data_IF_931493208743
#
_entry.id   IF_931493208743
#
_cell.length_a   1.000
_cell.length_b   1.000
_cell.length_c   1.000
_cell.angle_alpha   90.00
_cell.angle_beta   90.00
_cell.angle_gamma   90.00
#
_symmetry.space_group_name_H-M   'P 1'
#
loop_
_entity.id
_entity.type
_entity.pdbx_description
1 polymer ?
#
# COMPACT_ATOMS: atom_id res chain seq x y z
N UNK A 1 20.28 25.51 14.68
CA UNK A 1 19.28 24.92 13.07
C UNK A 1 19.84 24.65 11.94
N UNK A 2 19.95 23.58 11.57
CA UNK A 2 20.83 22.59 10.69
C UNK A 2 19.98 22.67 9.54
N UNK A 3 19.55 24.00 8.18
CA UNK A 3 18.48 23.08 7.12
C UNK A 3 19.12 22.14 6.37
N UNK A 4 18.33 21.16 6.18
CA UNK A 4 18.42 20.01 5.10
C UNK A 4 18.57 20.49 3.94
N UNK A 5 19.50 21.14 3.09
CA UNK A 5 19.30 20.75 1.67
C UNK A 5 19.26 19.64 1.05
N UNK A 6 18.04 19.60 0.38
CA UNK A 6 17.76 18.43 -0.27
C UNK A 6 18.54 18.70 -1.21
N UNK A 7 20.16 17.29 -1.62
CA UNK A 7 21.06 17.81 -2.83
C UNK A 7 20.35 18.19 -4.01
N UNK A 8 21.34 17.82 -4.96
CA UNK A 8 21.03 18.22 -6.24
C UNK A 8 20.14 16.59 -6.71
N UNK A 9 20.08 15.70 -6.11
CA UNK A 9 19.52 14.53 -6.28
C UNK A 9 18.06 14.62 -5.75
N UNK A 10 17.63 15.63 -5.23
CA UNK A 10 16.17 15.74 -4.98
C UNK A 10 15.73 16.20 -6.34
N UNK A 11 16.47 17.03 -7.38
CA UNK A 11 16.12 17.46 -8.56
C UNK A 11 15.94 15.93 -9.74
N UNK A 12 16.71 15.16 -9.40
CA UNK A 12 16.39 14.18 -10.33
C UNK A 12 15.16 13.43 -9.61
N UNK A 13 13.99 13.42 -10.77
CA UNK A 13 13.26 12.99 -10.70
C UNK A 13 12.90 11.12 -10.41
N UNK A 14 13.83 10.68 -10.44
CA UNK A 14 14.47 9.39 -10.03
C UNK A 14 15.03 8.72 -8.90
N UNK A 15 14.40 7.94 -7.94
CA UNK A 15 15.20 7.78 -6.82
C UNK A 15 16.59 6.93 -7.14
N UNK A 16 17.62 7.12 -6.12
CA UNK A 16 19.00 6.63 -6.35
C UNK A 16 19.21 4.91 -6.42
N UNK A 17 18.02 4.53 -5.94
CA UNK A 17 17.58 2.99 -5.84
C UNK A 17 15.92 2.84 -6.14
N UNK A 18 15.62 1.51 -7.13
CA UNK A 18 14.64 1.10 -7.11
C UNK A 18 13.58 1.03 -6.09
N UNK A 19 12.86 2.00 -6.14
CA UNK A 19 11.67 1.57 -5.15
C UNK A 19 10.74 0.33 -4.40
N UNK A 20 10.29 -0.34 -5.74
CA UNK A 20 9.69 -1.39 -6.07
C UNK A 20 10.73 -2.13 -5.43
N UNK A 21 11.50 -2.71 -5.71
CA UNK A 21 12.78 -4.16 -4.73
C UNK A 21 13.09 -3.38 -3.72
N UNK A 22 13.29 -2.43 -3.25
CA UNK A 22 13.55 -1.88 -1.68
C UNK A 22 12.04 -2.41 -1.30
N UNK A 23 11.02 -1.90 -1.62
CA UNK A 23 9.59 -2.52 -0.95
C UNK A 23 9.38 -4.03 -0.95
N UNK A 24 9.91 -4.57 -1.88
CA UNK A 24 10.13 -5.93 -1.92
C UNK A 24 10.88 -6.63 -1.46
N UNK A 25 11.96 -6.36 -0.78
CA UNK A 25 12.99 -6.71 0.37
C UNK A 25 12.58 -6.35 1.73
N UNK A 26 11.59 -5.52 1.28
CA UNK A 26 11.17 -5.06 3.28
C UNK A 26 9.83 -6.12 3.39
N UNK A 27 8.94 -6.68 2.14
CA UNK A 27 7.73 -6.91 2.47
C UNK A 27 7.69 -7.58 3.52
N UNK A 28 8.26 -8.78 4.48
CA UNK A 28 8.10 -9.31 5.27
C UNK A 28 7.66 -8.35 6.87
N UNK A 29 8.78 -7.47 7.16
CA UNK A 29 8.87 -6.47 7.90
C UNK A 29 7.79 -5.51 7.79
N UNK A 30 7.46 -4.55 6.85
CA UNK A 30 5.99 -4.52 6.37
C UNK A 30 4.91 -4.93 6.73
N UNK A 31 4.82 -6.11 6.40
CA UNK A 31 3.75 -7.01 6.70
C UNK A 31 3.17 -7.21 8.04
N UNK A 32 4.21 -7.27 8.95
CA UNK A 32 4.23 -7.60 10.72
C UNK A 32 4.49 -6.41 11.04
N UNK A 33 4.71 -4.91 11.12
CA UNK A 33 4.50 -3.92 11.33
C UNK A 33 3.07 -3.27 11.42
N UNK A 34 2.16 -3.71 9.85
CA UNK A 34 1.11 -3.34 9.33
C UNK A 34 0.07 -3.74 10.05
N UNK A 35 0.50 -5.37 10.46
CA UNK A 35 -0.17 -6.36 10.74
C UNK A 35 -1.23 -6.53 10.40
N UNK A 36 -0.93 -6.48 8.26
CA UNK A 36 -1.13 -7.53 7.51
C UNK A 36 -1.28 -8.90 6.84
N UNK A 37 -1.97 -9.45 6.26
CA UNK A 37 -1.93 -10.60 6.00
C UNK A 37 -1.15 -10.77 4.75
N UNK A 38 -2.09 -9.95 3.82
CA UNK A 38 -1.15 -9.92 2.35
C UNK A 38 -0.84 -8.32 2.34
N UNK A 39 0.45 -8.46 1.28
CA UNK A 39 0.58 -7.22 0.32
C UNK A 39 1.93 -7.46 -0.54
N UNK A 40 1.12 -6.62 -1.76
CA UNK A 40 1.61 -6.53 -2.99
C UNK A 40 1.93 -5.28 -3.42
N UNK A 41 3.79 -5.50 -3.90
CA UNK A 41 4.34 -4.21 -4.07
C UNK A 41 3.77 -4.06 -5.73
N UNK A 42 2.90 -3.17 -6.13
CA UNK A 42 2.47 -3.08 -7.53
C UNK A 42 2.92 -1.75 -8.42
N UNK A 43 3.23 -1.50 -9.56
CA UNK A 43 3.57 -0.56 -10.40
C UNK A 43 2.58 0.35 -10.73
N UNK A 44 1.87 1.27 -10.72
CA UNK A 44 0.79 2.17 -10.81
C UNK A 44 0.81 2.46 -12.52
N UNK A 45 1.84 1.89 -13.06
CA UNK A 45 1.86 2.25 -14.81
C UNK A 45 1.28 0.68 -15.48
N UNK A 46 1.43 -0.30 -14.48
CA UNK A 46 0.82 -1.52 -15.20
C UNK A 46 -0.62 -1.51 -14.94
N UNK A 47 -1.37 -1.71 -16.03
CA UNK A 47 -2.77 -1.81 -16.32
C UNK A 47 -3.37 -3.01 -15.56
N UNK A 48 -2.73 -4.16 -15.24
CA UNK A 48 -3.25 -5.07 -14.77
C UNK A 48 -2.78 -5.08 -13.59
N UNK A 49 -2.04 -4.34 -12.68
CA UNK A 49 -2.43 -3.80 -11.14
C UNK A 49 -3.21 -3.20 -11.26
N UNK A 50 -3.71 -1.52 -12.14
CA UNK A 50 -4.52 -1.05 -11.56
C UNK A 50 -5.82 -1.54 -11.42
N UNK A 51 -6.16 -2.73 -11.94
CA UNK A 51 -7.58 -4.18 -12.20
C UNK A 51 -7.64 -4.38 -10.91
N UNK A 52 -6.16 -4.99 -10.17
CA UNK A 52 -6.20 -5.34 -8.64
C UNK A 52 -6.83 -4.06 -7.60
N UNK A 53 -6.86 -3.04 -8.03
CA UNK A 53 -7.23 -1.89 -6.41
C UNK A 53 -8.81 -1.73 -6.97
N UNK A 54 -9.17 -2.46 -7.50
CA UNK A 54 -10.74 -2.49 -7.72
C UNK A 54 -11.47 -1.23 -7.84
N UNK A 55 -12.47 -1.00 -6.87
CA UNK A 55 -13.38 0.09 -7.26
C UNK A 55 -12.66 1.75 -6.41
N UNK A 56 -11.57 0.88 -5.73
CA UNK A 56 -10.56 2.35 -5.26
C UNK A 56 -9.32 2.63 -6.20
N UNK A 57 -9.29 1.92 -7.49
CA UNK A 57 -8.47 2.85 -8.58
C UNK A 57 -8.83 4.26 -8.94
N UNK A 58 -10.33 4.76 -8.86
CA UNK A 58 -10.34 6.37 -8.96
C UNK A 58 -9.50 7.04 -8.18
N UNK A 59 -9.20 6.20 -6.92
CA UNK A 59 -8.05 7.30 -5.71
C UNK A 59 -7.08 7.49 -6.35
N UNK A 60 -6.44 6.78 -7.41
CA UNK A 60 -4.80 6.71 -7.73
C UNK A 60 -5.07 7.63 -9.12
N UNK A 61 -6.35 7.95 -9.92
CA UNK A 61 -6.57 9.06 -10.66
C UNK A 61 -6.34 10.69 -9.78
N UNK A 62 -6.96 10.59 -8.85
CA UNK A 62 -6.83 11.65 -7.62
C UNK A 62 -5.93 12.18 -7.09
N UNK A 63 -5.13 11.34 -7.18
CA UNK A 63 -3.96 11.33 -6.25
C UNK A 63 -2.93 9.83 -6.60
N UNK A 64 -1.87 10.32 -7.96
CA UNK A 64 -1.06 9.55 -8.45
C UNK A 64 0.38 9.50 -8.15
N UNK A 65 0.91 7.81 -7.51
CA UNK A 65 1.62 8.06 -6.67
C UNK A 65 2.91 8.80 -7.69
N UNK A 66 3.75 8.99 -6.56
CA UNK A 66 5.09 9.73 -6.80
C UNK A 66 6.13 9.48 -6.51
N UNK A 67 7.75 9.22 -7.33
CA UNK A 67 8.84 8.93 -6.70
C UNK A 67 9.14 8.90 -4.77
N UNK A 68 9.44 7.98 -4.09
CA UNK A 68 9.31 8.67 -3.31
C UNK A 68 8.53 8.59 -1.92
N UNK A 69 7.06 8.61 -2.31
CA UNK A 69 5.78 9.04 -2.26
C UNK A 69 4.51 8.00 -2.70
N UNK A 70 5.22 6.72 -2.15
CA UNK A 70 4.36 5.58 -2.93
C UNK A 70 2.60 5.60 -2.07
N UNK A 71 1.28 4.77 -2.40
CA UNK A 71 0.42 5.25 -2.11
C UNK A 71 -0.18 3.58 -1.28
N UNK A 72 -0.72 3.41 -0.59
CA UNK A 72 -1.42 1.97 -0.17
C UNK A 72 -2.68 2.11 -0.31
N UNK A 73 -3.29 1.12 -0.63
CA UNK A 73 -4.57 1.04 -0.84
C UNK A 73 -4.89 -0.24 -0.84
N UNK A 74 -5.73 -0.39 1.10
CA UNK A 74 -6.27 -1.32 1.94
C UNK A 74 -7.39 -2.07 1.44
N UNK A 75 -7.68 -3.10 0.86
CA UNK A 75 -8.62 -3.74 0.69
C UNK A 75 -8.70 -4.95 2.13
N UNK A 76 -10.21 -4.73 2.36
CA UNK A 76 -11.20 -5.61 3.09
C UNK A 76 -11.32 -7.26 2.42
N UNK A 77 -11.14 -8.13 2.39
CA UNK A 77 -11.98 -9.07 2.11
C UNK A 77 -13.24 -9.00 2.56
N UNK A 78 -14.17 -9.34 1.42
CA UNK A 78 -15.44 -9.41 1.41
C UNK A 78 -15.59 -10.63 1.82
N UNK A 79 -16.33 -11.33 3.47
CA UNK A 79 -16.80 -12.76 3.72
C UNK A 79 -17.24 -12.85 2.76
N UNK A 80 -17.53 -14.24 1.91
CA UNK A 80 -18.14 -14.74 0.71
C UNK A 80 -19.58 -15.13 1.51
N UNK A 81 -20.52 -14.81 0.88
CA UNK A 81 -21.77 -14.83 1.97
C UNK A 81 -21.81 -17.02 2.27
N UNK A 82 -21.39 -16.68 3.69
CA UNK A 82 -21.76 -17.98 4.16
C UNK A 82 -20.33 -18.18 5.12
N UNK A 83 -19.62 -17.10 5.79
CA UNK A 83 -18.76 -17.12 6.71
C UNK A 83 -19.68 -16.23 7.74
N UNK A 84 -19.69 -17.53 8.78
CA UNK A 84 -20.70 -16.52 9.86
C UNK A 84 -19.65 -16.03 10.50
N UNK A 85 -20.16 -14.60 10.48
CA UNK A 85 -19.34 -13.64 11.85
C UNK A 85 -20.27 -14.00 12.99
N UNK A 86 -19.20 -14.98 13.70
CA UNK A 86 -20.19 -15.61 15.20
C UNK A 86 -20.14 -14.44 16.26
N UNK A 87 -20.84 -13.43 16.36
CA UNK A 87 -21.03 -12.37 17.26
C UNK A 87 -21.17 -13.44 18.30
N UNK A 88 -20.52 -12.50 19.28
CA UNK A 88 -20.60 -13.54 20.57
C UNK A 88 -21.14 -12.47 21.21
N UNK A 89 -22.69 -13.29 21.43
CA UNK A 89 -23.56 -12.51 22.37
C UNK A 89 -23.37 -12.14 23.52
N UNK A 90 -22.97 -11.33 24.71
CA UNK A 90 -22.74 -11.32 26.11
C UNK A 90 -23.54 -12.33 26.53
N UNK A 91 -23.50 -13.30 27.05
CA UNK A 91 -24.36 -13.74 28.60
C UNK A 91 -24.93 -13.06 29.10
N UNK A 92 -26.47 -12.58 28.87
CA UNK A 92 -27.14 -11.62 30.00
C UNK A 92 -27.01 -12.89 31.77
N UNK A 93 -26.70 -12.55 32.49
CA UNK A 93 -26.48 -12.86 33.95
C UNK A 93 -27.90 -12.64 34.47
#
# INVERSE_FOLDING_TARGET
>A
MKQLNPGVQALDLKTPFGEIEVLQENLDLIKRQLGIEQLEVLSATDPNALAKAGPLVSLLDKKPPSPGKPIAIFLSRCPAYGESIQYHRPIPF
#
